data_IF_007381099883
#
_entry.id   IF_007381099883
#
_cell.length_a   1.000
_cell.length_b   1.000
_cell.length_c   1.000
_cell.angle_alpha   90.00
_cell.angle_beta   90.00
_cell.angle_gamma   90.00
#
_symmetry.space_group_name_H-M   'P 1'
#
loop_
_entity.id
_entity.type
_entity.pdbx_description
1 polymer ?
#
# COMPACT_ATOMS: atom_id res chain seq x y z
N UNK A 1 -37.74 -26.26 59.75
CA UNK A 1 -36.46 -25.49 59.80
C UNK A 1 -35.95 -25.85 58.32
N UNK A 2 -36.35 -24.60 57.21
CA UNK A 2 -35.60 -25.45 56.00
C UNK A 2 -34.48 -24.45 55.14
N UNK A 3 -33.37 -25.06 55.38
CA UNK A 3 -32.11 -24.59 54.74
C UNK A 3 -32.34 -23.47 53.76
N UNK A 4 -32.00 -22.11 54.18
CA UNK A 4 -31.40 -21.08 53.00
C UNK A 4 -30.62 -21.79 52.25
N UNK A 5 -30.89 -22.10 51.05
CA UNK A 5 -30.03 -22.54 49.96
C UNK A 5 -29.76 -21.28 49.00
N UNK A 6 -29.53 -19.93 49.44
CA UNK A 6 -28.92 -18.99 49.28
C UNK A 6 -27.26 -19.24 48.70
N UNK A 7 -27.28 -20.18 47.55
CA UNK A 7 -26.13 -20.35 46.66
C UNK A 7 -25.84 -19.03 46.27
N UNK A 8 -24.58 -18.80 46.27
CA UNK A 8 -23.56 -17.93 45.50
C UNK A 8 -24.28 -17.78 44.30
N UNK A 9 -25.01 -16.30 43.72
CA UNK A 9 -25.38 -16.77 42.76
C UNK A 9 -24.41 -16.03 41.89
N UNK A 10 -23.39 -16.77 40.75
CA UNK A 10 -22.90 -16.74 39.55
C UNK A 10 -22.33 -15.04 39.68
N UNK A 11 -21.49 -15.27 40.45
CA UNK A 11 -20.45 -14.08 40.40
C UNK A 11 -19.10 -14.11 39.10
N UNK A 12 -19.58 -15.44 38.29
CA UNK A 12 -18.63 -15.70 36.93
C UNK A 12 -18.80 -15.10 35.89
N UNK A 13 -20.40 -14.59 35.55
CA UNK A 13 -21.01 -14.18 34.38
C UNK A 13 -20.24 -12.79 33.66
N UNK A 14 -20.61 -11.63 34.42
CA UNK A 14 -20.34 -10.44 34.55
C UNK A 14 -19.01 -9.73 34.16
N UNK A 15 -17.46 -11.03 34.83
CA UNK A 15 -16.26 -10.53 34.44
C UNK A 15 -15.73 -9.85 32.50
N UNK A 16 -16.85 -10.79 31.62
CA UNK A 16 -16.41 -11.32 30.17
C UNK A 16 -17.50 -9.71 29.46
N UNK A 17 -18.11 -8.70 29.93
CA UNK A 17 -18.93 -7.82 29.72
C UNK A 17 -17.82 -6.63 29.66
N UNK A 18 -16.56 -6.60 28.81
CA UNK A 18 -15.82 -5.71 28.43
C UNK A 18 -16.70 -4.73 27.78
N UNK A 19 -16.67 -3.46 28.47
CA UNK A 19 -17.56 -2.00 28.19
C UNK A 19 -17.86 -2.10 26.36
N UNK A 20 -18.57 -1.63 25.43
CA UNK A 20 -18.67 -1.28 24.24
C UNK A 20 -17.53 -0.15 24.28
N UNK A 21 -17.55 0.44 24.84
CA UNK A 21 -17.09 1.37 25.15
C UNK A 21 -15.22 1.25 24.96
N UNK A 22 -14.90 0.22 25.61
CA UNK A 22 -13.52 -0.13 26.21
C UNK A 22 -12.88 -0.83 24.03
N UNK A 23 -13.91 -1.88 23.52
CA UNK A 23 -13.73 -2.65 22.39
C UNK A 23 -13.75 -1.45 21.37
N UNK A 24 -13.98 -0.55 21.52
CA UNK A 24 -13.93 0.76 20.54
C UNK A 24 -12.45 1.01 20.52
N UNK A 25 -11.95 1.62 21.89
CA UNK A 25 -11.42 2.26 21.94
C UNK A 25 -9.58 1.36 21.70
N UNK A 26 -10.18 -0.08 21.73
CA UNK A 26 -9.16 -1.51 21.52
C UNK A 26 -8.68 -1.29 19.47
N UNK A 27 -10.46 -1.14 18.89
CA UNK A 27 -10.27 -1.31 17.59
C UNK A 27 -9.86 -0.18 16.53
N UNK A 28 -9.91 1.13 17.13
CA UNK A 28 -9.31 2.29 16.46
C UNK A 28 -8.10 1.75 15.84
N UNK A 29 -6.46 1.99 17.13
CA UNK A 29 -5.62 1.42 17.08
C UNK A 29 -4.79 0.24 16.72
N UNK A 30 -6.11 -0.79 16.49
CA UNK A 30 -5.56 -1.96 15.89
C UNK A 30 -6.34 -1.84 13.86
N UNK A 31 -7.07 -1.09 13.79
CA UNK A 31 -7.53 -0.56 12.29
C UNK A 31 -6.20 0.33 12.14
N UNK A 32 -5.64 1.22 12.57
CA UNK A 32 -4.82 2.22 12.15
C UNK A 32 -3.37 1.18 11.99
N UNK A 33 -3.29 0.23 12.76
CA UNK A 33 -2.11 -0.92 12.96
C UNK A 33 -2.35 -1.75 11.49
N UNK A 34 -3.14 -2.20 11.51
CA UNK A 34 -3.59 -2.75 9.90
C UNK A 34 -3.75 -2.01 8.67
N UNK A 35 -4.02 -0.83 8.72
CA UNK A 35 -4.04 -0.25 7.27
C UNK A 35 -1.96 0.25 7.55
N UNK A 36 -1.65 0.44 8.25
CA UNK A 36 0.17 1.28 8.34
C UNK A 36 0.77 -0.47 8.36
N UNK A 37 0.76 -1.82 8.25
CA UNK A 37 0.71 -2.59 8.21
C UNK A 37 0.86 -3.15 6.76
N UNK A 38 -0.44 -3.08 6.24
CA UNK A 38 -0.92 -3.39 5.04
C UNK A 38 -0.20 -2.23 4.26
N UNK A 39 -0.02 -0.81 4.24
CA UNK A 39 0.90 -0.24 3.42
C UNK A 39 2.44 -0.60 3.42
N UNK A 40 3.30 -0.70 4.97
CA UNK A 40 4.34 -1.14 4.47
C UNK A 40 4.75 -2.43 3.95
N UNK A 41 3.39 -3.10 3.74
CA UNK A 41 3.68 -4.71 2.81
C UNK A 41 3.42 -4.49 1.47
N UNK A 42 2.60 -3.89 1.09
CA UNK A 42 2.08 -3.23 -0.10
C UNK A 42 3.17 -2.26 -1.14
N UNK A 43 4.24 -1.51 -0.21
CA UNK A 43 5.45 -0.96 -0.73
C UNK A 43 6.67 -1.78 -0.67
N UNK A 44 6.71 -2.59 0.32
CA UNK A 44 7.85 -3.67 -0.11
C UNK A 44 7.86 -4.65 -1.07
N UNK A 45 6.44 -4.99 -1.24
CA UNK A 45 6.54 -6.18 -2.09
C UNK A 45 6.65 -5.40 -3.43
N UNK A 46 5.43 -3.93 -3.72
CA UNK A 46 6.42 -3.26 -5.06
C UNK A 46 7.91 -2.88 -4.76
N UNK A 47 8.82 -2.42 -4.05
CA UNK A 47 10.10 -2.48 -4.19
C UNK A 47 10.85 -4.14 -4.89
N UNK A 48 9.95 -4.73 -4.47
CA UNK A 48 10.98 -6.11 -4.57
C UNK A 48 10.71 -6.15 -6.04
N UNK A 49 9.21 -6.10 -6.84
CA UNK A 49 9.10 -6.66 -7.45
C UNK A 49 9.90 -6.01 -8.62
N UNK A 50 10.49 -4.38 -8.19
CA UNK A 50 11.11 -3.16 -9.23
C UNK A 50 12.31 -3.71 -9.14
N UNK A 51 12.80 -4.44 -7.98
CA UNK A 51 14.84 -4.71 -8.00
C UNK A 51 14.75 -6.09 -8.48
N UNK A 52 13.87 -6.91 -8.92
CA UNK A 52 13.39 -7.92 -9.01
C UNK A 52 14.65 -8.74 -9.95
N UNK A 53 15.06 -9.74 -9.87
CA UNK A 53 16.13 -9.84 -11.30
C UNK A 53 15.83 -10.24 -12.03
N UNK A 54 14.69 -10.45 -12.90
CA UNK A 54 14.12 -10.13 -13.96
C UNK A 54 13.49 -8.97 -14.48
N UNK A 55 15.11 -8.12 -15.20
CA UNK A 55 14.94 -6.78 -15.30
C UNK A 55 13.60 -6.40 -16.37
N UNK A 56 13.39 -7.29 -17.35
CA UNK A 56 11.84 -7.01 -18.37
C UNK A 56 11.02 -7.03 -17.60
N UNK A 57 10.59 -7.81 -16.89
CA UNK A 57 9.65 -8.02 -15.25
C UNK A 57 9.24 -6.67 -14.80
N UNK A 58 10.60 -6.05 -14.15
CA UNK A 58 10.42 -5.10 -12.82
C UNK A 58 10.38 -3.79 -14.18
N UNK A 59 10.60 -3.42 -14.92
CA UNK A 59 10.10 -2.81 -16.20
C UNK A 59 8.76 -2.56 -16.51
N UNK A 60 8.55 -3.53 -16.87
CA UNK A 60 7.07 -3.92 -17.08
C UNK A 60 6.03 -3.31 -15.49
N UNK A 61 6.10 -3.73 -14.30
CA UNK A 61 5.76 -3.42 -13.26
C UNK A 61 6.29 -1.90 -12.77
N UNK A 62 7.28 -1.45 -12.99
CA UNK A 62 7.42 0.18 -13.13
C UNK A 62 6.51 0.90 -14.04
N UNK A 63 6.46 0.53 -15.42
CA UNK A 63 5.42 0.91 -16.23
C UNK A 63 4.30 0.79 -15.77
N UNK A 64 3.63 -0.14 -15.23
CA UNK A 64 2.07 -0.05 -14.78
C UNK A 64 2.24 0.63 -13.67
N UNK A 65 3.00 0.67 -12.84
CA UNK A 65 2.79 1.94 -11.82
C UNK A 65 2.74 3.11 -11.96
N UNK A 66 3.81 3.69 -13.18
CA UNK A 66 3.93 4.92 -13.89
C UNK A 66 2.68 5.65 -14.77
N UNK A 67 1.81 4.36 -15.20
CA UNK A 67 0.63 4.62 -15.72
C UNK A 67 -0.42 4.96 -14.72
N UNK A 68 -0.34 4.14 -13.61
CA UNK A 68 -1.23 4.92 -12.40
C UNK A 68 -1.01 6.14 -12.13
N UNK A 69 0.47 6.47 -11.89
CA UNK A 69 0.55 8.18 -11.60
C UNK A 69 0.20 9.19 -12.51
N UNK A 70 0.02 8.75 -13.40
CA UNK A 70 0.12 9.77 -14.68
C UNK A 70 -1.33 9.75 -15.40
N UNK A 71 -2.05 8.64 -14.45
CA UNK A 71 -3.65 8.90 -14.81
C UNK A 71 -4.15 10.30 -14.30
N UNK A 72 -4.23 10.86 -15.34
CA UNK A 72 -5.15 12.57 -14.99
C UNK A 72 -3.78 13.58 -15.10
N UNK A 73 -2.84 13.31 -15.68
CA UNK A 73 -1.55 14.66 -15.68
C UNK A 73 -0.69 14.27 -16.82
N UNK A 74 -0.02 14.70 -17.50
CA UNK A 74 0.87 14.26 -18.77
C UNK A 74 1.26 13.22 -19.05
N UNK A 75 0.96 12.66 -20.09
CA UNK A 75 1.69 11.31 -20.56
C UNK A 75 3.20 11.26 -20.49
N UNK A 76 3.63 10.32 -20.07
CA UNK A 76 4.88 9.62 -20.17
C UNK A 76 6.27 10.36 -21.17
N UNK A 77 7.05 10.27 -21.30
CA UNK A 77 7.79 10.87 -22.89
C UNK A 77 7.87 9.29 -23.18
N UNK A 78 7.96 9.82 -24.57
CA UNK A 78 8.08 8.43 -25.86
C UNK A 78 9.09 7.62 -25.35
N UNK A 79 10.17 7.85 -25.20
CA UNK A 79 11.30 7.25 -24.49
C UNK A 79 11.04 6.11 -23.84
N UNK A 80 10.56 6.80 -23.16
CA UNK A 80 10.18 6.02 -21.89
C UNK A 80 9.28 4.42 -21.90
N UNK A 81 8.25 4.94 -23.33
CA UNK A 81 7.27 4.07 -23.31
C UNK A 81 7.94 2.91 -24.94
N UNK A 82 8.92 3.49 -25.30
CA UNK A 82 9.56 2.78 -26.39
C UNK A 82 10.55 1.79 -25.08
N UNK A 83 10.82 2.04 -24.11
CA UNK A 83 11.52 0.80 -23.20
C UNK A 83 10.33 0.13 -22.71
N UNK A 84 9.25 0.28 -22.57
CA UNK A 84 8.21 -0.29 -21.57
C UNK A 84 7.91 -1.43 -22.90
N UNK A 85 7.57 -1.06 -24.10
CA UNK A 85 7.31 -1.57 -24.91
C UNK A 85 8.49 -3.16 -25.87
N UNK A 86 9.74 -2.23 -25.58
CA UNK A 86 11.15 -3.42 -25.62
C UNK A 86 10.78 -4.56 -24.19
N UNK A 87 10.49 -3.95 -23.38
CA UNK A 87 10.41 -5.23 -22.70
C UNK A 87 9.39 -6.09 -22.73
N UNK A 88 8.41 -5.18 -23.06
CA UNK A 88 6.93 -6.38 -23.49
C UNK A 88 7.32 -7.11 -24.64
N UNK A 89 7.90 -6.78 -25.74
CA UNK A 89 8.03 -7.61 -27.17
C UNK A 89 9.04 -8.01 -27.63
N UNK A 90 10.75 -7.76 -27.06
CA UNK A 90 11.67 -7.86 -27.59
C UNK A 90 12.20 -9.09 -26.55
N UNK A 91 12.81 -10.18 -26.88
CA UNK A 91 13.40 -11.28 -26.10
C UNK A 91 14.56 -10.15 -25.39
N UNK A 92 15.58 -9.06 -25.88
CA UNK A 92 16.44 -8.34 -25.69
C UNK A 92 15.91 -7.94 -23.96
N UNK A 93 17.44 -8.44 -23.23
CA UNK A 93 17.11 -7.73 -21.76
C UNK A 93 17.75 -6.40 -21.61
N UNK A 94 16.38 -5.41 -20.68
CA UNK A 94 17.01 -4.32 -20.46
C UNK A 94 18.15 -3.63 -19.71
N UNK A 95 18.86 -3.07 -20.22
CA UNK A 95 20.26 -2.43 -19.38
C UNK A 95 20.15 -1.98 -17.76
N UNK A 96 20.61 -1.98 -17.33
CA UNK A 96 20.63 -1.64 -15.55
C UNK A 96 20.39 -0.02 -15.49
N UNK A 97 20.79 0.46 -16.70
CA UNK A 97 20.64 2.05 -16.99
C UNK A 97 19.22 2.06 -17.46
N UNK A 98 18.77 1.78 -18.58
CA UNK A 98 17.49 2.13 -19.08
C UNK A 98 16.18 1.32 -17.69
N UNK A 99 16.78 0.19 -16.85
CA UNK A 99 15.25 0.23 -15.64
C UNK A 99 15.90 1.68 -14.98
N UNK A 100 17.18 2.14 -14.88
CA UNK A 100 17.02 2.85 -13.45
C UNK A 100 16.59 4.27 -14.01
N UNK A 101 16.77 4.35 -15.43
CA UNK A 101 15.82 6.02 -16.17
C UNK A 101 14.21 5.65 -15.48
N UNK A 102 13.71 4.49 -15.56
CA UNK A 102 12.26 4.09 -15.53
C UNK A 102 11.87 4.35 -13.78
N UNK A 103 12.62 4.05 -13.57
CA UNK A 103 12.38 3.83 -11.90
C UNK A 103 12.47 5.50 -11.15
N UNK A 104 14.03 6.41 -11.85
CA UNK A 104 13.91 7.49 -11.35
C UNK A 104 12.85 8.45 -11.94
N UNK A 105 12.43 8.16 -13.07
CA UNK A 105 10.97 8.74 -13.35
C UNK A 105 10.01 8.63 -12.63
N UNK A 106 9.51 7.43 -12.36
CA UNK A 106 8.58 7.29 -11.79
C UNK A 106 8.48 8.07 -10.59
N UNK A 107 9.72 7.95 -9.74
CA UNK A 107 9.92 8.61 -8.31
C UNK A 107 9.51 9.97 -8.39
N UNK A 108 10.27 10.76 -9.82
CA UNK A 108 9.94 12.02 -9.89
C UNK A 108 8.38 12.70 -9.71
N UNK A 109 7.94 11.41 -10.76
CA UNK A 109 6.58 11.65 -11.04
C UNK A 109 5.20 11.47 -9.41
N UNK A 110 5.84 10.58 -8.42
CA UNK A 110 5.52 10.32 -7.35
C UNK A 110 5.68 11.66 -6.73
N UNK A 111 6.89 11.69 -6.66
CA UNK A 111 6.78 13.61 -5.91
C UNK A 111 6.25 14.74 -6.51
N UNK A 112 6.39 15.15 -7.29
CA UNK A 112 5.80 15.90 -8.06
C UNK A 112 3.88 15.62 -7.84
N UNK A 113 3.17 14.46 -8.00
CA UNK A 113 2.17 14.18 -7.67
C UNK A 113 1.32 14.11 -6.33
N UNK A 114 2.49 13.97 -5.26
CA UNK A 114 2.65 14.40 -3.64
C UNK A 114 2.51 15.85 -3.39
N UNK A 115 2.93 16.55 -4.62
CA UNK A 115 3.23 17.90 -3.84
C UNK A 115 2.09 18.99 -4.30
N UNK A 116 1.39 18.05 -5.69
CA UNK A 116 0.31 18.66 -6.38
C UNK A 116 -0.90 18.15 -5.50
N UNK A 117 -1.21 17.37 -4.46
CA UNK A 117 -1.94 16.37 -3.92
C UNK A 117 -2.21 17.24 -3.26
N UNK A 118 -3.89 18.15 -3.26
CA UNK A 118 -4.28 18.34 -1.60
C UNK A 118 -4.17 17.38 -0.34
N UNK A 119 -4.53 18.29 1.37
CA UNK A 119 -4.17 17.24 1.85
C UNK A 119 -5.19 15.86 2.23
N UNK A 120 -6.59 16.21 1.90
CA UNK A 120 -6.93 14.79 1.86
C UNK A 120 -7.01 13.84 0.77
N UNK A 121 -6.72 14.32 -0.43
CA UNK A 121 -6.03 13.82 -1.55
C UNK A 121 -4.80 12.90 -1.58
N UNK A 122 -3.99 13.95 -0.69
CA UNK A 122 -2.37 12.84 -0.22
C UNK A 122 -3.16 11.99 0.60
N UNK A 123 -3.77 12.10 1.75
CA UNK A 123 -3.91 10.84 2.29
C UNK A 123 -4.55 9.69 2.08
N UNK A 124 -5.61 10.13 1.62
CA UNK A 124 -6.19 9.05 0.63
C UNK A 124 -5.19 8.17 -0.10
N UNK A 125 -4.98 9.21 -1.25
CA UNK A 125 -3.23 8.16 -2.32
C UNK A 125 -2.36 7.69 -1.49
N UNK A 126 -2.09 8.08 -0.32
CA UNK A 126 -0.63 7.53 0.58
C UNK A 126 -0.96 6.37 1.59
N UNK A 127 -2.27 6.23 2.02
CA UNK A 127 -2.95 5.59 3.15
C UNK A 127 -3.60 4.82 2.41
N UNK A 128 -4.61 4.91 1.71
CA UNK A 128 -5.21 3.63 0.99
C UNK A 128 -4.92 3.20 -0.21
N UNK A 129 -4.93 4.24 -1.05
CA UNK A 129 -4.12 3.45 -2.87
C UNK A 129 -2.97 3.19 -2.38
N UNK A 130 -1.99 3.33 -1.72
CA UNK A 130 -0.56 3.22 -1.30
C UNK A 130 0.25 3.73 -2.44
N UNK A 131 -0.08 4.64 -3.08
CA UNK A 131 0.62 5.25 -4.35
C UNK A 131 2.33 5.59 -4.19
N UNK A 132 2.71 6.19 -2.94
CA UNK A 132 3.84 6.62 -2.99
C UNK A 132 4.08 6.54 -1.24
#
# INVERSE_FOLDING_TARGET
ARPDTSGPAAAGADSWQLPVQALWLLALPALAAAVWLRRRLVLARRARRMQGPARSRAALDTWVYLERLCRGAAPPPARLRELAEKAKFSNHVLTPEELGALTEYAGQCAARREKESGPLRRFWEKWILCLY
#
